data_IF_840415885854
#
_entry.id   IF_840415885854
#
_cell.length_a   1.000
_cell.length_b   1.000
_cell.length_c   1.000
_cell.angle_alpha   90.00
_cell.angle_beta   90.00
_cell.angle_gamma   90.00
#
_symmetry.space_group_name_H-M   'P 1'
#
loop_
_entity.id
_entity.type
_entity.pdbx_description
1 polymer ?
#
# COMPACT_ATOMS: atom_id res chain seq x y z
N UNK A 1 6.65 8.81 -6.59
CA UNK A 1 7.53 8.46 -6.08
C UNK A 1 8.03 7.36 -4.78
N UNK A 2 7.16 8.21 -3.48
CA UNK A 2 6.86 6.81 -2.89
C UNK A 2 6.21 5.72 -3.01
N UNK A 3 5.49 5.24 -3.82
CA UNK A 3 5.15 4.40 -4.79
C UNK A 3 6.47 3.07 -4.57
N UNK A 4 7.13 3.59 -5.64
CA UNK A 4 8.61 3.12 -5.88
C UNK A 4 9.18 2.85 -5.01
N UNK A 5 9.27 3.41 -4.11
CA UNK A 5 10.59 3.57 -3.03
C UNK A 5 9.85 2.29 -2.29
N UNK A 6 8.33 2.56 -2.14
CA UNK A 6 7.99 1.33 -0.91
C UNK A 6 8.23 0.03 -2.20
N UNK A 7 8.13 -0.49 -3.16
CA UNK A 7 8.63 -1.44 -4.14
C UNK A 7 10.06 -2.15 -3.70
N UNK A 8 10.71 -1.15 -3.88
CA UNK A 8 12.30 -1.07 -3.75
C UNK A 8 12.64 -1.71 -2.09
N UNK A 9 11.44 -1.62 -0.78
CA UNK A 9 11.85 -2.00 0.32
C UNK A 9 11.32 -2.94 0.35
N UNK A 10 10.34 -3.81 -0.22
CA UNK A 10 10.11 -4.69 -0.66
C UNK A 10 10.82 -6.22 -1.22
N UNK A 11 11.30 -7.00 -0.69
CA UNK A 11 12.49 -8.50 -0.93
C UNK A 11 11.92 -8.86 -2.35
N UNK A 12 12.66 -8.67 -2.75
CA UNK A 12 12.98 -9.25 -4.09
C UNK A 12 11.88 -10.10 -4.95
N UNK A 13 11.79 -11.35 -4.26
CA UNK A 13 11.06 -12.30 -4.35
C UNK A 13 9.08 -11.81 -4.35
N UNK A 14 8.86 -11.27 -3.57
CA UNK A 14 7.46 -10.28 -3.19
C UNK A 14 7.35 -9.51 -4.42
N UNK A 15 8.06 -8.57 -4.55
CA UNK A 15 7.78 -7.01 -5.36
C UNK A 15 6.92 -7.25 -6.20
N UNK A 16 7.31 -8.36 -7.33
CA UNK A 16 6.51 -8.26 -8.85
C UNK A 16 4.99 -8.28 -8.45
N UNK A 17 4.57 -9.30 -7.05
CA UNK A 17 3.36 -9.66 -6.71
C UNK A 17 2.74 -8.42 -6.09
N UNK A 18 3.23 -8.15 -5.22
CA UNK A 18 2.94 -6.87 -4.40
C UNK A 18 2.55 -5.47 -5.68
N UNK A 19 3.70 -5.12 -6.35
CA UNK A 19 3.26 -4.49 -7.20
C UNK A 19 1.73 -4.79 -8.35
N UNK A 20 1.89 -6.05 -8.56
CA UNK A 20 0.58 -6.13 -9.71
C UNK A 20 -0.66 -6.44 -8.28
N UNK A 21 -0.53 -6.23 -7.83
CA UNK A 21 -1.84 -6.88 -6.16
C UNK A 21 -2.06 -4.79 -6.49
N UNK A 22 -1.23 -3.82 -5.71
CA UNK A 22 -1.39 -2.62 -5.62
C UNK A 22 -1.71 -1.83 -6.70
N UNK A 23 -1.14 -2.17 -8.09
CA UNK A 23 -2.15 -1.57 -9.29
C UNK A 23 -2.66 -1.66 -9.68
N UNK A 24 -3.47 -3.22 -9.07
CA UNK A 24 -5.02 -3.25 -8.88
C UNK A 24 -6.22 -2.75 -8.35
N UNK A 25 -5.52 -3.07 -6.96
CA UNK A 25 -6.47 -2.73 -5.87
C UNK A 25 -6.41 -1.04 -5.78
N UNK A 26 -5.90 -0.12 -5.96
CA UNK A 26 -5.69 1.07 -5.57
C UNK A 26 -6.47 1.38 -6.13
N UNK A 27 -6.97 1.26 -8.10
CA UNK A 27 -8.09 1.96 -8.29
C UNK A 27 -9.40 1.38 -8.05
N UNK A 28 -9.43 0.48 -7.70
CA UNK A 28 -10.42 -0.16 -6.86
C UNK A 28 -10.53 0.90 -5.22
N UNK A 29 -9.68 1.01 -5.31
CA UNK A 29 -10.28 1.60 -3.53
C UNK A 29 -10.75 3.09 -3.90
N UNK A 30 -10.11 3.61 -4.72
CA UNK A 30 -10.64 4.90 -5.27
C UNK A 30 -12.23 5.06 -5.79
N UNK A 31 -12.19 4.34 -6.32
CA UNK A 31 -13.72 4.03 -7.20
C UNK A 31 -14.86 3.51 -5.73
N UNK A 32 -14.16 2.81 -4.64
CA UNK A 32 -15.51 2.69 -3.83
C UNK A 32 -15.90 3.68 -2.90
N UNK A 33 -14.43 4.38 -2.87
CA UNK A 33 -14.77 5.79 -1.83
C UNK A 33 -15.29 7.15 -3.22
N UNK A 34 -15.26 6.67 -4.19
CA UNK A 34 -16.77 7.57 -5.06
C UNK A 34 -15.48 8.74 -6.06
N UNK A 35 -14.19 8.40 -6.23
CA UNK A 35 -13.58 9.12 -6.92
C UNK A 35 -12.36 8.28 -8.22
N UNK A 36 -12.27 9.67 -8.80
CA UNK A 36 -11.94 9.34 -9.70
C UNK A 36 -10.63 9.07 -9.70
N UNK A 37 -9.86 9.59 -9.33
CA UNK A 37 -8.34 9.55 -8.86
C UNK A 37 -7.65 8.99 -7.61
N UNK A 38 -6.77 7.90 -7.62
CA UNK A 38 -5.99 7.62 -7.44
C UNK A 38 -5.23 8.45 -6.30
N UNK A 39 -5.87 8.39 -4.49
CA UNK A 39 -4.99 9.76 -3.97
C UNK A 39 -3.92 7.94 -2.73
N UNK A 40 -2.90 8.69 -1.78
CA UNK A 40 -2.08 8.00 -0.98
C UNK A 40 -2.77 6.91 -0.03
N UNK A 41 -4.18 7.30 0.09
CA UNK A 41 -4.81 6.30 0.74
C UNK A 41 -5.32 4.90 0.10
N UNK A 42 -5.66 5.24 -1.42
CA UNK A 42 -6.11 4.08 -1.91
C UNK A 42 -4.65 2.99 -1.99
N UNK A 43 -3.55 3.58 -2.25
CA UNK A 43 -2.04 2.71 -2.17
C UNK A 43 -1.72 2.36 -1.05
N UNK A 44 -2.20 2.52 0.24
CA UNK A 44 -2.02 2.33 1.20
C UNK A 44 -2.80 0.98 1.62
N UNK A 45 -3.96 1.13 1.08
CA UNK A 45 -5.01 -0.02 1.45
C UNK A 45 -4.27 -1.25 0.71
N UNK A 46 -4.33 -0.85 -0.74
CA UNK A 46 -3.94 -1.40 -0.96
C UNK A 46 -2.65 -2.50 -0.79
N UNK A 47 -1.69 -1.68 -0.45
CA UNK A 47 -0.42 -2.32 0.49
C UNK A 47 -0.72 -3.23 1.32
N UNK A 48 -1.94 -3.32 2.06
CA UNK A 48 -2.15 -4.25 3.02
C UNK A 48 -3.58 -5.08 2.62
N UNK A 49 -3.97 -5.07 1.52
CA UNK A 49 -5.07 -5.87 1.20
C UNK A 49 -5.14 -7.52 1.36
N UNK A 50 -3.82 -7.82 0.38
CA UNK A 50 -3.55 -9.25 -0.11
C UNK A 50 -2.36 -9.63 1.45
N UNK A 51 -1.80 -8.54 2.41
CA UNK A 51 -0.72 -8.62 3.20
C UNK A 51 -1.43 -9.79 4.51
N UNK A 52 -0.99 -11.04 5.40
CA UNK A 52 -1.30 -11.54 6.40
C UNK A 52 -0.88 -10.69 7.39
N UNK A 53 -1.55 -10.69 8.63
CA UNK A 53 -1.83 -9.70 9.58
C UNK A 53 -0.68 -9.97 10.40
N UNK A 54 0.04 -11.01 10.40
CA UNK A 54 1.41 -11.34 10.82
C UNK A 54 2.28 -10.61 10.54
N UNK A 55 2.18 -9.88 9.15
CA UNK A 55 3.67 -9.03 8.10
C UNK A 55 2.88 -7.33 8.51
N UNK A 56 1.81 -6.91 8.98
CA UNK A 56 1.31 -5.70 9.24
C UNK A 56 2.18 -4.83 9.96
N UNK A 57 3.17 -5.15 10.79
CA UNK A 57 3.99 -5.30 11.78
C UNK A 57 5.40 -4.29 10.90
N UNK A 58 5.46 -5.51 10.16
CA UNK A 58 6.83 -4.81 9.11
C UNK A 58 6.61 -3.78 8.01
N UNK A 59 5.21 -4.40 6.98
CA UNK A 59 4.45 -3.45 6.23
C UNK A 59 4.70 -1.83 6.39
N UNK A 60 3.76 -1.53 8.40
CA UNK A 60 3.98 -0.45 8.98
C UNK A 60 5.58 0.29 8.74
N UNK A 61 6.14 -0.24 9.65
CA UNK A 61 8.19 -0.19 9.49
C UNK A 61 8.32 0.91 7.81
N UNK A 62 8.49 -0.44 6.81
CA UNK A 62 8.41 -0.04 5.59
C UNK A 62 7.39 1.49 5.09
N UNK A 63 6.35 1.85 5.39
CA UNK A 63 5.73 2.46 5.24
C UNK A 63 6.43 3.77 5.67
N UNK A 64 6.49 3.95 7.42
CA UNK A 64 7.00 5.09 7.83
C UNK A 64 8.57 5.54 7.35
N UNK A 65 9.26 4.63 6.70
CA UNK A 65 10.37 4.60 6.59
C UNK A 65 10.41 5.82 4.71
N UNK A 66 9.39 4.97 4.20
CA UNK A 66 9.38 6.33 2.98
C UNK A 66 7.65 7.00 3.23
N UNK A 67 8.19 7.56 4.04
CA UNK A 67 7.15 8.41 4.45
C UNK A 67 5.48 8.72 3.92
N UNK A 68 4.96 7.17 4.30
CA UNK A 68 3.45 7.29 4.16
C UNK A 68 2.97 7.39 5.56
N UNK A 69 1.58 7.95 4.83
CA UNK A 69 1.05 8.57 6.27
C UNK A 69 -0.38 7.53 6.60
N UNK A 70 -0.01 6.39 6.35
CA UNK A 70 -1.19 5.08 7.15
C UNK A 70 -1.78 5.74 8.53
N UNK A 71 -1.05 6.28 9.43
CA UNK A 71 -2.06 6.76 10.31
C UNK A 71 -2.80 7.42 10.56
N UNK A 72 -3.32 7.96 9.45
CA UNK A 72 -4.21 9.30 8.64
C UNK A 72 -5.63 8.27 8.24
N UNK A 73 -4.66 7.38 7.90
CA UNK A 73 -5.53 5.94 7.23
C UNK A 73 -6.42 4.94 8.20
N UNK A 74 -5.46 4.23 9.15
CA UNK A 74 -5.78 3.59 9.69
C UNK A 74 -7.04 4.13 11.06
N UNK A 75 -8.45 3.50 10.66
CA UNK A 75 -8.97 3.47 11.98
C UNK A 75 -8.68 2.70 12.82
N UNK A 76 -8.00 2.23 13.45
CA UNK A 76 -7.97 1.41 15.22
C UNK A 76 -9.28 1.26 15.55
#
# INVERSE_FOLDING_TARGET
>A
EKYKKMLGKIPLFHRQITQEVVDKMAPQNAQERGVQFVEEEDIIKAFFSEVPQTFYSIMIRLMEDVDFDYKKYEKQ
#
